data_IF_393750967270
#
_entry.id   IF_393750967270
#
_cell.length_a   1.000
_cell.length_b   1.000
_cell.length_c   1.000
_cell.angle_alpha   90.00
_cell.angle_beta   90.00
_cell.angle_gamma   90.00
#
_symmetry.space_group_name_H-M   'P 1'
#
loop_
_entity.id
_entity.type
_entity.pdbx_description
1 polymer ?
#
# COMPACT_ATOMS: atom_id res chain seq x y z
N UNK A 1 -53.68 3.35 30.47
CA UNK A 1 -53.28 4.47 31.12
C UNK A 1 -52.69 5.44 31.05
N UNK A 2 -53.07 6.88 31.23
CA UNK A 2 -52.68 8.05 31.16
C UNK A 2 -51.31 8.35 29.63
N UNK A 3 -52.58 9.14 28.70
CA UNK A 3 -52.53 10.30 28.01
C UNK A 3 -52.17 11.77 29.26
N UNK A 4 -51.94 12.82 28.65
CA UNK A 4 -51.92 13.03 27.46
C UNK A 4 -50.59 13.86 27.00
N UNK A 5 -49.98 14.56 25.91
CA UNK A 5 -50.07 15.75 25.79
C UNK A 5 -49.85 15.80 23.97
N UNK A 6 -50.62 16.39 23.01
CA UNK A 6 -49.79 17.33 22.14
C UNK A 6 -50.37 18.27 21.98
N UNK A 7 -49.32 19.67 21.45
CA UNK A 7 -49.31 21.10 21.52
C UNK A 7 -48.78 21.52 19.91
N UNK A 8 -50.29 22.54 19.69
CA UNK A 8 -50.01 23.02 18.09
C UNK A 8 -49.03 24.71 18.62
N UNK A 9 -48.45 24.66 17.50
CA UNK A 9 -48.04 26.15 17.33
C UNK A 9 -48.04 26.40 15.92
N UNK A 10 -49.15 27.85 15.57
CA UNK A 10 -49.29 28.24 14.26
C UNK A 10 -49.58 29.82 14.68
N UNK A 11 -49.44 30.81 14.27
CA UNK A 11 -48.35 32.13 13.79
C UNK A 11 -49.23 33.06 14.82
N UNK A 12 -48.30 34.06 14.71
CA UNK A 12 -48.29 35.37 14.51
C UNK A 12 -47.58 36.21 13.65
N UNK A 13 -48.14 37.37 13.17
CA UNK A 13 -46.83 38.46 12.06
C UNK A 13 -46.65 39.58 12.32
N UNK A 14 -45.58 40.31 11.26
CA UNK A 14 -45.48 41.75 11.46
C UNK A 14 -45.91 42.40 12.49
N UNK A 15 -44.90 43.62 12.85
CA UNK A 15 -44.93 44.89 12.47
C UNK A 15 -43.33 45.76 12.20
N UNK A 16 -43.24 46.56 11.69
CA UNK A 16 -42.09 47.37 11.28
C UNK A 16 -42.32 48.42 12.13
N UNK A 17 -41.24 49.22 12.60
CA UNK A 17 -40.91 50.75 13.02
C UNK A 17 -39.35 51.29 12.92
N UNK A 18 -39.45 52.48 12.33
CA UNK A 18 -37.96 53.18 12.38
C UNK A 18 -37.53 54.19 13.56
N UNK A 19 -36.36 53.61 14.15
CA UNK A 19 -36.16 55.36 15.04
C UNK A 19 -34.73 55.21 14.69
N UNK A 20 -34.17 56.85 14.51
CA UNK A 20 -33.07 56.90 14.44
C UNK A 20 -32.22 58.15 15.00
N UNK A 21 -31.37 57.69 15.55
CA UNK A 21 -30.36 58.09 16.26
C UNK A 21 -28.59 57.82 16.27
N UNK A 22 -28.16 58.83 15.98
CA UNK A 22 -26.34 58.95 16.04
C UNK A 22 -26.35 60.13 17.67
N UNK A 23 -24.91 60.31 17.54
CA UNK A 23 -23.68 59.02 17.39
C UNK A 23 -23.39 59.19 19.18
N UNK A 24 -22.17 58.28 19.18
CA UNK A 24 -21.04 58.82 20.45
C UNK A 24 -19.70 58.37 19.77
N UNK A 25 -18.89 59.04 20.00
CA UNK A 25 -17.11 58.31 20.08
C UNK A 25 -16.91 58.06 21.65
N UNK A 26 -16.11 56.93 21.43
CA UNK A 26 -14.85 56.48 22.20
C UNK A 26 -14.57 55.35 21.47
N UNK A 27 -12.46 56.34 21.58
CA UNK A 27 -11.31 55.03 20.83
C UNK A 27 -11.38 54.48 22.17
N UNK A 28 -10.95 53.25 22.23
CA UNK A 28 -9.80 52.21 22.92
C UNK A 28 -8.63 51.45 22.19
N UNK A 29 -7.82 51.16 22.64
CA UNK A 29 -6.67 51.19 22.25
C UNK A 29 -6.27 49.41 22.37
N UNK A 30 -5.82 48.82 20.98
CA UNK A 30 -4.62 47.48 21.25
C UNK A 30 -4.76 46.71 22.19
N UNK A 31 -5.36 45.72 22.13
CA UNK A 31 -4.54 44.07 22.39
C UNK A 31 -4.92 43.34 21.32
N UNK A 32 -3.59 43.31 20.16
CA UNK A 32 -3.53 42.27 19.08
C UNK A 32 -2.75 41.64 18.95
N UNK A 33 -3.01 40.43 19.84
CA UNK A 33 -2.27 39.35 20.20
C UNK A 33 -1.96 38.18 19.05
N UNK A 34 -0.57 38.28 18.58
CA UNK A 34 -0.33 37.79 17.58
C UNK A 34 0.36 36.06 17.92
N UNK A 35 -0.93 35.47 17.66
CA UNK A 35 -1.08 34.00 17.85
C UNK A 35 -0.22 33.52 16.41
N UNK A 36 1.35 33.27 16.86
CA UNK A 36 1.94 32.41 15.66
C UNK A 36 1.56 30.92 15.25
N UNK A 37 1.32 30.47 13.84
CA UNK A 37 0.67 29.47 13.60
C UNK A 37 1.83 28.30 13.29
N UNK A 38 1.69 27.26 14.86
CA UNK A 38 2.61 26.73 14.37
C UNK A 38 2.01 25.27 14.09
N UNK A 39 2.35 25.59 12.90
CA UNK A 39 1.53 24.45 11.65
C UNK A 39 2.86 23.78 10.34
N UNK A 40 3.74 23.35 11.13
CA UNK A 40 4.86 22.91 9.87
C UNK A 40 5.10 21.57 9.71
N UNK A 41 4.19 20.38 9.75
CA UNK A 41 4.54 19.04 9.56
C UNK A 41 3.26 18.64 9.11
N UNK A 42 3.46 18.36 7.27
CA UNK A 42 3.29 18.11 5.92
C UNK A 42 3.53 18.25 4.64
N UNK A 43 5.29 17.87 4.89
CA UNK A 43 5.96 18.30 3.29
C UNK A 43 6.64 16.80 2.90
N UNK A 44 7.30 16.16 4.17
CA UNK A 44 8.24 15.18 3.67
C UNK A 44 7.99 13.77 3.43
N UNK A 45 6.52 13.55 4.11
CA UNK A 45 5.43 12.58 4.03
C UNK A 45 5.76 11.88 2.47
N UNK A 46 4.64 13.05 2.10
CA UNK A 46 4.30 12.81 0.44
C UNK A 46 5.64 12.45 -0.56
N UNK A 47 6.67 13.38 -0.19
CA UNK A 47 7.93 13.28 -1.05
C UNK A 47 8.49 11.45 -1.10
N UNK A 48 8.24 11.17 -0.18
CA UNK A 48 9.12 9.67 0.84
C UNK A 48 7.95 8.83 0.17
N UNK A 49 6.59 8.90 0.07
CA UNK A 49 5.60 8.23 -0.57
C UNK A 49 5.87 8.11 -1.61
N UNK A 50 6.26 9.16 -2.71
CA UNK A 50 6.67 8.74 -4.07
C UNK A 50 7.64 8.27 -4.60
N UNK A 51 8.95 8.26 -3.74
CA UNK A 51 10.31 7.71 -3.26
C UNK A 51 9.87 6.19 -3.72
N UNK A 52 8.67 5.78 -2.50
CA UNK A 52 8.14 4.17 -2.30
C UNK A 52 7.83 3.74 -3.55
N UNK A 53 7.07 4.48 -4.12
CA UNK A 53 6.54 4.69 -5.51
C UNK A 53 7.08 3.69 -6.85
N UNK A 54 8.17 5.03 -6.40
CA UNK A 54 9.10 4.88 -8.05
C UNK A 54 9.73 3.48 -7.71
N UNK A 55 10.44 3.29 -6.53
CA UNK A 55 11.07 2.11 -6.65
C UNK A 55 10.56 0.65 -7.02
N UNK A 56 9.13 0.93 -6.31
CA UNK A 56 8.19 -0.35 -6.30
C UNK A 56 7.93 -0.40 -7.98
N UNK A 57 8.10 0.68 -8.60
CA UNK A 57 7.40 1.00 -10.34
C UNK A 57 8.77 0.20 -10.86
N UNK A 58 9.88 0.59 -10.28
CA UNK A 58 11.54 0.19 -10.98
C UNK A 58 11.55 -1.16 -10.88
N UNK A 59 11.55 -1.73 -9.74
CA UNK A 59 11.76 -3.52 -9.62
C UNK A 59 10.32 -3.98 -9.87
N UNK A 60 8.70 -3.88 -9.99
CA UNK A 60 7.73 -4.17 -11.23
C UNK A 60 8.31 -4.81 -12.81
N UNK A 61 8.92 -3.13 -12.78
CA UNK A 61 9.00 -3.08 -14.35
C UNK A 61 10.16 -3.88 -14.63
N UNK A 62 11.10 -3.96 -14.24
CA UNK A 62 12.55 -4.86 -14.84
C UNK A 62 12.60 -6.34 -14.38
N UNK A 63 11.24 -6.58 -13.07
CA UNK A 63 11.43 -8.16 -13.57
C UNK A 63 10.55 -8.41 -14.40
N UNK A 64 9.46 -7.14 -14.75
CA UNK A 64 8.53 -8.26 -15.86
C UNK A 64 9.30 -7.82 -17.31
N UNK A 65 10.10 -7.10 -17.62
CA UNK A 65 10.94 -6.70 -18.54
C UNK A 65 12.32 -8.06 -18.74
N UNK A 66 12.51 -8.47 -17.61
CA UNK A 66 13.85 -9.84 -17.64
C UNK A 66 12.53 -10.88 -17.96
N UNK A 67 11.45 -11.26 -17.41
CA UNK A 67 10.80 -12.53 -17.70
C UNK A 67 10.00 -12.15 -18.55
N UNK A 68 10.08 -11.58 -19.59
CA UNK A 68 9.26 -11.43 -20.81
C UNK A 68 10.35 -11.38 -22.08
N UNK A 69 11.45 -11.12 -21.43
CA UNK A 69 12.79 -11.64 -22.60
C UNK A 69 12.89 -13.06 -22.65
N UNK A 70 13.23 -13.61 -20.96
CA UNK A 70 13.45 -14.75 -20.96
C UNK A 70 12.40 -15.67 -21.65
N UNK A 71 10.94 -15.23 -21.60
CA UNK A 71 10.09 -16.32 -22.35
C UNK A 71 10.00 -16.04 -23.78
N UNK A 72 10.87 -15.00 -24.25
CA UNK A 72 10.90 -15.14 -25.47
C UNK A 72 12.26 -15.78 -26.35
N UNK A 73 13.07 -15.59 -25.29
CA UNK A 73 14.54 -16.53 -25.89
C UNK A 73 14.85 -18.05 -25.40
N UNK A 74 13.47 -18.02 -24.59
CA UNK A 74 13.80 -19.59 -24.10
C UNK A 74 12.60 -20.55 -23.29
N UNK A 75 11.52 -19.46 -23.67
CA UNK A 75 10.33 -19.84 -23.13
C UNK A 75 10.10 -20.17 -21.86
N UNK A 76 8.81 -20.74 -21.00
CA UNK A 76 8.72 -21.05 -19.76
C UNK A 76 9.45 -21.48 -18.96
N UNK A 77 10.76 -21.93 -19.12
CA UNK A 77 11.73 -23.02 -18.29
C UNK A 77 12.68 -21.20 -17.88
N UNK A 78 13.45 -20.75 -19.34
CA UNK A 78 14.01 -19.68 -19.10
C UNK A 78 13.63 -18.43 -18.01
N UNK A 79 12.39 -18.45 -17.75
CA UNK A 79 11.46 -17.55 -17.23
C UNK A 79 11.47 -17.59 -15.80
N UNK A 80 11.38 -19.52 -15.24
CA UNK A 80 11.09 -19.82 -14.33
C UNK A 80 12.54 -19.85 -13.87
N UNK A 81 14.19 -19.63 -14.54
CA UNK A 81 15.31 -19.70 -14.07
C UNK A 81 15.42 -18.17 -13.59
N UNK A 82 15.31 -17.08 -14.72
CA UNK A 82 14.99 -15.78 -14.55
C UNK A 82 14.53 -15.50 -12.57
N UNK A 83 13.05 -16.07 -12.49
CA UNK A 83 12.37 -15.94 -11.26
C UNK A 83 13.14 -16.40 -10.13
N UNK A 84 14.10 -17.50 -10.38
CA UNK A 84 15.40 -18.28 -9.10
C UNK A 84 16.47 -17.28 -9.06
N UNK A 85 17.20 -16.70 -9.84
CA UNK A 85 18.34 -16.66 -10.55
C UNK A 85 18.34 -14.67 -10.49
N UNK A 86 17.63 -14.02 -10.94
CA UNK A 86 17.76 -12.45 -11.33
C UNK A 86 16.65 -12.04 -10.21
N UNK A 87 15.74 -12.31 -10.50
CA UNK A 87 15.05 -11.53 -9.18
C UNK A 87 15.47 -10.98 -7.76
N UNK A 88 16.03 -11.98 -6.76
CA UNK A 88 16.86 -11.53 -5.95
C UNK A 88 18.21 -10.57 -6.37
N UNK A 89 18.64 -10.43 -7.01
CA UNK A 89 19.58 -9.84 -7.86
C UNK A 89 19.07 -8.40 -7.80
N UNK A 90 17.86 -8.31 -8.73
CA UNK A 90 17.48 -7.49 -8.68
C UNK A 90 16.87 -6.41 -8.32
N UNK A 91 16.16 -6.82 -7.05
CA UNK A 91 15.91 -6.62 -5.92
C UNK A 91 17.23 -6.38 -4.70
N UNK A 92 17.95 -6.89 -4.69
CA UNK A 92 19.18 -6.05 -4.08
C UNK A 92 20.11 -5.17 -4.60
N UNK A 93 20.13 -5.37 -6.11
CA UNK A 93 20.70 -3.84 -6.89
C UNK A 93 20.05 -3.00 -6.89
N UNK A 94 18.55 -2.92 -6.73
CA UNK A 94 18.00 -1.51 -6.65
C UNK A 94 18.23 -1.42 -4.92
N UNK A 95 18.12 -1.87 -3.85
CA UNK A 95 18.23 -2.08 -3.07
C UNK A 95 19.77 -1.02 -2.33
N UNK A 96 20.71 -1.71 -3.41
CA UNK A 96 22.09 -0.66 -3.26
C UNK A 96 22.28 0.50 -3.83
N UNK A 97 20.96 1.00 -4.28
CA UNK A 97 21.22 2.25 -5.90
C UNK A 97 20.81 3.34 -4.46
N UNK A 98 20.58 3.42 -3.43
CA UNK A 98 19.71 4.14 -2.40
C UNK A 98 19.19 3.68 -0.88
N UNK A 99 18.85 4.51 -0.24
CA UNK A 99 18.14 4.07 1.33
C UNK A 99 16.96 3.47 1.16
N UNK A 100 16.59 3.20 0.30
CA UNK A 100 15.26 2.42 0.34
C UNK A 100 15.96 0.67 -0.16
N UNK A 101 15.48 0.03 1.14
CA UNK A 101 15.51 -1.78 0.87
C UNK A 101 14.49 -1.85 0.64
N UNK A 102 13.87 -3.13 -0.55
CA UNK A 102 13.44 -3.45 -1.12
C UNK A 102 13.39 -5.02 -1.09
N UNK A 103 12.08 -5.77 -0.57
CA UNK A 103 12.00 -7.08 -1.46
C UNK A 103 10.33 -7.63 -1.37
N UNK A 104 10.45 -8.81 -1.89
CA UNK A 104 9.15 -9.33 -2.24
C UNK A 104 9.00 -10.69 -1.02
N UNK A 105 7.45 -10.45 -0.49
CA UNK A 105 6.82 -10.88 0.40
C UNK A 105 5.26 -11.77 0.27
N UNK A 106 5.30 -13.23 0.83
CA UNK A 106 4.20 -13.42 0.80
C UNK A 106 3.84 -14.50 1.67
N UNK A 107 2.25 -14.83 1.77
CA UNK A 107 1.98 -16.00 3.25
C UNK A 107 2.29 -17.30 2.10
N UNK A 108 2.17 -17.33 0.97
CA UNK A 108 2.57 -18.59 -0.24
C UNK A 108 4.00 -18.40 -0.85
N UNK A 109 5.04 -18.65 0.05
CA UNK A 109 6.26 -18.69 -0.96
C UNK A 109 6.90 -19.54 -1.67
N UNK A 110 7.48 -19.40 -2.64
CA UNK A 110 8.31 -20.30 -3.90
C UNK A 110 9.78 -19.82 -3.52
N UNK A 111 10.18 -19.27 -3.13
CA UNK A 111 11.87 -18.77 -2.65
C UNK A 111 11.56 -18.45 -0.90
N UNK A 112 12.33 -19.58 -0.27
CA UNK A 112 12.24 -19.62 1.46
C UNK A 112 12.62 -17.69 2.10
N UNK A 113 13.63 -16.98 0.90
CA UNK A 113 14.10 -16.15 1.65
C UNK A 113 13.22 -14.81 1.74
N UNK A 114 11.90 -15.01 0.82
CA UNK A 114 10.55 -13.96 1.12
C UNK A 114 9.50 -14.64 2.02
N UNK A 115 10.26 -15.38 2.45
CA UNK A 115 9.10 -15.68 3.87
C UNK A 115 8.87 -14.17 4.04
N UNK A 116 7.29 -13.88 5.48
CA UNK A 116 7.61 -12.95 6.18
C UNK A 116 7.76 -12.69 7.41
N UNK A 117 7.67 -11.35 7.79
CA UNK A 117 7.94 -11.10 9.18
C UNK A 117 6.31 -10.74 9.45
N UNK A 118 6.51 -11.01 10.97
CA UNK A 118 5.17 -10.67 11.52
C UNK A 118 4.08 -9.84 11.06
N UNK A 119 5.03 -8.15 10.97
CA UNK A 119 4.17 -7.33 10.31
C UNK A 119 3.56 -7.23 8.77
N UNK A 120 4.65 -7.60 8.13
CA UNK A 120 4.40 -8.44 6.79
C UNK A 120 3.37 -9.54 6.73
N UNK A 121 3.18 -10.48 7.17
CA UNK A 121 2.05 -11.06 7.73
C UNK A 121 0.62 -11.01 7.85
N UNK A 122 0.73 -10.03 8.98
CA UNK A 122 -0.84 -8.95 9.41
C UNK A 122 -1.16 -8.38 8.41
N UNK A 123 -0.12 -7.52 7.62
CA UNK A 123 -0.27 -6.97 6.63
C UNK A 123 -1.19 -8.23 5.06
N UNK A 124 -0.21 -9.06 4.76
CA UNK A 124 -0.62 -9.43 3.86
C UNK A 124 -2.32 -10.24 4.28
N UNK A 125 -2.34 -10.91 5.16
CA UNK A 125 -3.79 -11.57 5.56
C UNK A 125 -4.92 -10.04 6.02
N UNK A 126 -3.85 -8.90 6.16
CA UNK A 126 -5.33 -7.63 6.33
C UNK A 126 -5.68 -7.46 4.90
N UNK A 127 -4.62 -7.52 4.06
CA UNK A 127 -5.02 -7.53 2.36
C UNK A 127 -5.93 -8.72 1.89
N UNK A 128 -5.45 -9.72 2.60
CA UNK A 128 -6.62 -10.85 1.67
C UNK A 128 -8.08 -11.12 1.97
N UNK A 129 -8.14 -10.63 3.59
CA UNK A 129 -9.53 -10.39 3.68
C UNK A 129 -9.89 -9.08 3.23
N UNK A 130 -9.79 -8.30 2.81
CA UNK A 130 -9.92 -6.45 2.22
C UNK A 130 -10.33 -7.08 0.92
N UNK A 131 -9.59 -8.07 0.12
CA UNK A 131 -9.70 -8.50 -1.15
C UNK A 131 -11.27 -9.62 -1.38
N UNK A 132 -11.62 -10.25 -0.38
CA UNK A 132 -12.26 -11.07 -0.35
C UNK A 132 -13.63 -10.42 0.42
N UNK A 133 -13.19 -9.12 0.69
CA UNK A 133 -14.73 -8.15 1.01
C UNK A 133 -14.84 -7.20 -0.28
N UNK A 134 -13.89 -7.60 -1.81
CA UNK A 134 -14.27 -6.92 -3.34
C UNK A 134 -12.95 -5.79 -3.16
N UNK A 135 -12.54 -5.46 -1.71
CA UNK A 135 -11.74 -4.23 -2.17
C UNK A 135 -10.27 -4.49 -3.53
N UNK A 136 -10.12 -3.07 -4.40
CA UNK A 136 -9.32 -3.48 -5.50
C UNK A 136 -7.94 -3.63 -4.87
N UNK A 137 -7.32 -4.65 -5.38
CA UNK A 137 -5.70 -5.03 -4.79
C UNK A 137 -4.68 -4.19 -5.45
N UNK A 138 -4.42 -3.63 -6.43
CA UNK A 138 -3.99 -2.58 -6.99
C UNK A 138 -4.05 -1.14 -6.36
N UNK A 139 -5.24 -1.00 -5.42
CA UNK A 139 -5.01 0.29 -4.32
C UNK A 139 -4.42 -0.03 -3.18
N UNK A 140 -4.36 -1.28 -2.48
CA UNK A 140 -3.91 -1.87 -0.80
C UNK A 140 -2.73 -1.62 -0.60
N UNK A 141 -2.04 -0.88 0.34
CA UNK A 141 -1.07 -0.30 0.69
C UNK A 141 -1.19 -0.12 2.25
N UNK A 142 -0.59 -0.75 3.00
CA UNK A 142 -0.15 -0.42 4.51
C UNK A 142 1.23 -0.14 4.53
N UNK A 143 1.49 0.99 5.58
CA UNK A 143 2.69 2.17 5.68
C UNK A 143 2.46 2.11 7.31
N UNK A 144 4.07 2.20 8.12
CA UNK A 144 3.94 2.20 9.12
C UNK A 144 5.17 3.40 9.49
N UNK A 145 5.46 3.99 10.83
CA UNK A 145 6.96 4.67 11.10
C UNK A 145 7.25 4.09 12.70
N UNK A 146 8.31 3.30 12.62
CA UNK A 146 8.82 2.95 13.68
C UNK A 146 10.19 2.76 14.18
N UNK A 147 10.17 2.49 15.36
CA UNK A 147 12.20 3.09 15.67
C UNK A 147 12.93 2.17 16.25
N UNK A 148 14.08 2.09 16.06
CA UNK A 148 14.94 1.21 16.08
C UNK A 148 16.70 1.50 16.63
N UNK A 149 16.83 1.93 17.54
CA UNK A 149 18.25 2.70 18.32
C UNK A 149 17.63 3.66 18.44
N UNK A 150 16.56 4.16 18.87
CA UNK A 150 16.45 5.77 18.76
C UNK A 150 16.55 6.22 16.99
N UNK A 151 16.06 5.43 16.23
CA UNK A 151 15.94 6.21 14.65
C UNK A 151 14.74 5.83 13.99
N UNK A 152 14.12 6.62 13.50
CA UNK A 152 12.94 6.45 12.75
C UNK A 152 12.96 6.02 11.56
N UNK A 153 11.72 4.71 11.14
CA UNK A 153 12.23 4.00 10.08
C UNK A 153 10.43 4.14 9.70
N UNK A 154 10.25 4.44 8.06
CA UNK A 154 9.56 4.17 7.42
C UNK A 154 9.84 2.94 6.74
N UNK A 155 8.56 1.93 7.38
CA UNK A 155 8.11 0.37 6.12
C UNK A 155 6.60 0.96 5.54
N UNK A 156 6.69 -0.37 4.22
CA UNK A 156 5.42 0.31 3.34
C UNK A 156 5.69 -1.27 2.47
N UNK A 157 3.51 -1.66 3.01
CA UNK A 157 3.42 -3.12 2.13
C UNK A 157 2.80 -2.84 0.93
N UNK A 158 3.07 -3.10 -0.20
CA UNK A 158 2.27 -3.03 -1.53
C UNK A 158 1.68 -4.38 -1.92
N UNK A 159 0.68 -4.35 -1.59
CA UNK A 159 -0.08 -5.78 -2.29
C UNK A 159 0.28 -6.10 -3.90
N UNK A 160 0.57 -7.31 -4.49
CA UNK A 160 0.67 -8.07 -5.59
C UNK A 160 -0.33 -8.70 -6.10
N UNK A 161 -1.33 -8.38 -6.91
CA UNK A 161 -2.52 -9.49 -7.63
C UNK A 161 -1.80 -10.26 -8.54
N UNK A 162 -2.36 -11.26 -8.66
CA UNK A 162 -1.81 -12.14 -9.90
C UNK A 162 -2.92 -11.53 -10.93
N UNK A 163 -2.31 -11.51 -12.07
CA UNK A 163 -2.77 -11.28 -13.51
C UNK A 163 -2.87 -12.84 -14.45
N UNK A 164 -3.59 -12.58 -15.45
CA UNK A 164 -3.61 -13.87 -16.34
C UNK A 164 -1.89 -14.82 -16.78
N UNK A 165 -1.23 -13.33 -17.20
CA UNK A 165 0.59 -14.00 -17.32
C UNK A 165 1.02 -14.85 -15.77
N UNK A 166 1.06 -14.29 -14.95
CA UNK A 166 1.27 -14.74 -13.61
C UNK A 166 0.90 -16.16 -13.44
N UNK A 167 -0.42 -16.52 -13.43
CA UNK A 167 -0.86 -18.04 -13.82
C UNK A 167 -0.46 -19.51 -14.54
N UNK A 168 0.43 -18.92 -15.57
CA UNK A 168 1.19 -19.78 -15.93
C UNK A 168 2.28 -20.37 -14.91
N UNK A 169 2.72 -19.84 -14.57
CA UNK A 169 3.88 -20.78 -13.31
C UNK A 169 2.92 -20.66 -11.55
N UNK A 170 1.97 -19.94 -11.26
CA UNK A 170 1.09 -19.81 -10.28
C UNK A 170 -0.02 -20.31 -9.97
N UNK A 171 -0.64 -20.78 -10.88
CA UNK A 171 -1.96 -21.25 -11.24
C UNK A 171 -2.40 -22.65 -10.52
N UNK A 172 -3.54 -23.10 -10.62
CA UNK A 172 -3.69 -24.46 -10.01
C UNK A 172 -3.71 -25.44 -11.15
N UNK A 173 -3.54 -25.11 -12.45
CA UNK A 173 -3.51 -26.07 -13.41
C UNK A 173 -2.02 -25.48 -14.15
N UNK A 174 -0.73 -26.07 -13.58
CA UNK A 174 0.36 -26.24 -14.58
C UNK A 174 0.85 -26.95 -15.69
N UNK A 175 1.25 -26.62 -16.38
CA UNK A 175 1.55 -27.97 -17.49
C UNK A 175 2.90 -28.70 -16.82
N UNK A 176 2.85 -29.82 -17.25
CA UNK A 176 3.42 -31.31 -16.18
C UNK A 176 5.05 -30.02 -16.42
N UNK A 177 5.80 -30.02 -17.37
CA UNK A 177 7.44 -29.18 -17.45
C UNK A 177 7.35 -28.67 -16.59
N UNK A 178 6.32 -27.66 -16.46
CA UNK A 178 6.28 -25.91 -15.14
C UNK A 178 6.17 -26.77 -14.32
N UNK A 179 5.36 -27.37 -13.89
CA UNK A 179 5.35 -28.33 -12.25
C UNK A 179 6.65 -29.13 -12.29
N UNK A 180 7.42 -29.79 -13.46
CA UNK A 180 8.83 -30.43 -12.95
C UNK A 180 9.89 -29.63 -12.38
N UNK A 181 10.22 -28.90 -13.42
CA UNK A 181 10.69 -27.34 -13.35
C UNK A 181 11.09 -26.43 -12.09
N UNK A 182 9.59 -26.72 -11.26
CA UNK A 182 9.00 -26.00 -10.14
C UNK A 182 9.80 -26.90 -9.18
N UNK A 183 9.53 -27.59 -9.00
CA UNK A 183 9.59 -29.08 -7.49
C UNK A 183 11.23 -28.91 -7.94
N UNK A 184 11.86 -29.24 -9.02
CA UNK A 184 13.44 -29.30 -9.08
C UNK A 184 14.52 -28.18 -8.70
N UNK A 185 13.58 -26.75 -8.97
CA UNK A 185 14.44 -25.61 -8.44
C UNK A 185 13.81 -24.85 -6.81
N UNK A 186 12.78 -25.82 -6.61
CA UNK A 186 12.12 -24.91 -5.25
C UNK A 186 11.30 -26.38 -4.58
N UNK A 187 12.32 -26.72 -4.08
CA UNK A 187 11.20 -28.01 -3.39
C UNK A 187 10.28 -28.33 -2.25
N UNK A 188 10.40 -26.55 -2.06
CA UNK A 188 9.79 -26.09 -0.93
C UNK A 188 8.88 -24.98 -1.34
N UNK A 189 8.01 -25.40 -2.72
CA UNK A 189 7.36 -23.95 -3.19
C UNK A 189 5.80 -24.25 -2.74
N UNK A 190 5.61 -23.14 -2.12
CA UNK A 190 3.88 -23.48 -1.69
C UNK A 190 2.94 -22.15 -2.04
N UNK A 191 3.67 -21.51 -4.05
CA UNK A 191 3.37 -20.37 -4.47
C UNK A 191 2.48 -21.09 -5.54
N UNK A 192 1.55 -22.46 -5.78
CA UNK A 192 0.60 -22.63 -6.37
C UNK A 192 -0.73 -22.07 -6.19
N UNK A 193 -1.61 -22.88 -7.33
CA UNK A 193 -3.32 -22.87 -6.79
C UNK A 193 -4.02 -21.61 -7.30
N UNK A 194 -3.06 -20.32 -6.96
CA UNK A 194 -3.64 -19.03 -7.70
C UNK A 194 -5.13 -19.15 -8.98
N UNK A 195 -5.45 -18.53 -8.49
CA UNK A 195 -6.87 -17.79 -9.34
C UNK A 195 -6.24 -16.37 -10.01
N UNK A 196 -7.28 -15.65 -10.53
CA UNK A 196 -6.66 -14.14 -11.24
C UNK A 196 -7.53 -13.08 -10.15
N UNK A 197 -6.47 -11.87 -9.81
CA UNK A 197 -7.44 -11.19 -8.97
C UNK A 197 -6.52 -11.74 -7.59
N UNK A 198 -5.99 -12.82 -7.08
CA UNK A 198 -6.11 -12.95 -5.65
C UNK A 198 -4.74 -12.45 -5.23
N UNK A 199 -4.33 -12.44 -3.93
CA UNK A 199 -3.03 -12.03 -3.72
C UNK A 199 -1.63 -12.79 -3.78
N UNK A 200 -1.44 -12.59 -4.64
CA UNK A 200 0.17 -13.50 -4.73
C UNK A 200 1.31 -13.24 -3.64
N UNK A 201 0.99 -11.86 -2.94
CA UNK A 201 1.98 -11.60 -2.49
C UNK A 201 2.48 -9.62 -2.10
N UNK A 202 3.32 -9.60 -1.47
CA UNK A 202 3.78 -7.90 -1.73
C UNK A 202 4.61 -7.47 -1.87
N UNK A 203 5.38 -6.42 -2.51
CA UNK A 203 6.46 -5.62 -2.24
C UNK A 203 6.52 -4.91 -0.37
N UNK A 204 7.86 -5.62 0.05
CA UNK A 204 8.00 -4.86 1.48
C UNK A 204 9.22 -4.02 1.11
N UNK A 205 9.16 -2.38 1.82
CA UNK A 205 9.76 -2.10 1.74
C UNK A 205 10.17 -1.07 2.87
N UNK A 206 11.56 -0.63 2.85
CA UNK A 206 11.98 0.04 4.13
C UNK A 206 13.19 1.15 4.24
N UNK A 207 12.94 2.22 4.71
CA UNK A 207 13.90 3.57 4.50
C UNK A 207 13.89 3.97 5.69
N UNK A 208 15.45 4.57 6.92
CA UNK A 208 15.48 5.44 7.24
C UNK A 208 14.69 6.93 7.46
N UNK A 209 14.68 7.41 7.94
CA UNK A 209 13.74 8.66 8.38
C UNK A 209 14.70 9.87 8.99
#
# INVERSE_FOLDING_TARGET
MKTPIIARLLPVAFCSLMFVHTPNANAEQNLQVAVAPTASISSTATTTEQQAKQVIKQLASTLKGELKKAVKSGGPMAAIQTCNLQAPKIAQSISSQGDWKIRRTALKVRNPNNVADAWEQAGLEQFQQQIAQGADPMKLVKKEIFEVDGKKHLRLLKAIPTGEGCLNCHGSNLKPPIAQALAKLYPQDQATGFKQGELRGAFSLQKAL
#
